data_IF_546780447975
#
_entry.id   IF_546780447975
#
_cell.length_a   1.000
_cell.length_b   1.000
_cell.length_c   1.000
_cell.angle_alpha   90.00
_cell.angle_beta   90.00
_cell.angle_gamma   90.00
#
_symmetry.space_group_name_H-M   'P 1'
#
loop_
_entity.id
_entity.type
_entity.pdbx_description
1 polymer ?
#
# COMPACT_ATOMS: atom_id res chain seq x y z
N UNK A 1 -11.14 14.93 -27.26
CA UNK A 1 -10.17 13.75 -27.10
C UNK A 1 -10.21 12.75 -26.12
N UNK A 2 -10.74 12.06 -25.76
CA UNK A 2 -10.60 11.78 -24.04
C UNK A 2 -9.65 10.80 -24.00
N UNK A 3 -8.58 11.16 -23.48
CA UNK A 3 -7.14 10.15 -22.91
C UNK A 3 -8.12 9.13 -22.06
N UNK A 4 -7.80 7.90 -22.68
CA UNK A 4 -7.98 6.34 -21.95
C UNK A 4 -6.77 6.13 -21.12
N UNK A 5 -6.56 6.76 -19.64
CA UNK A 5 -5.15 6.62 -18.65
C UNK A 5 -5.59 5.17 -18.29
N UNK A 6 -4.67 4.13 -19.06
CA UNK A 6 -4.70 2.76 -18.59
C UNK A 6 -4.14 2.66 -17.12
N UNK A 7 -4.72 2.39 -16.57
CA UNK A 7 -4.54 2.37 -14.88
C UNK A 7 -3.07 1.50 -14.89
N UNK A 8 -1.98 1.76 -14.28
CA UNK A 8 -1.11 0.71 -14.15
C UNK A 8 -0.57 0.58 -13.26
N UNK A 9 0.16 -0.43 -12.15
CA UNK A 9 0.63 -0.64 -10.82
C UNK A 9 1.89 -1.30 -10.76
N UNK A 10 3.31 -0.35 -10.40
CA UNK A 10 4.18 -0.25 -10.51
C UNK A 10 5.11 -1.31 -8.89
N UNK A 11 5.18 -2.19 -9.47
CA UNK A 11 5.30 -3.47 -8.16
C UNK A 11 6.84 -3.08 -7.35
N UNK A 12 6.50 -3.17 -6.32
CA UNK A 12 7.97 -3.65 -5.37
C UNK A 12 8.19 -4.89 -5.80
N UNK A 13 9.26 -5.03 -5.84
CA UNK A 13 9.84 -6.84 -6.06
C UNK A 13 11.32 -6.69 -4.93
N UNK A 14 11.46 -7.27 -3.66
CA UNK A 14 10.50 -7.88 -3.06
C UNK A 14 9.26 -6.68 -2.56
N UNK A 15 7.85 -6.92 -2.02
CA UNK A 15 7.02 -5.89 -1.47
C UNK A 15 7.74 -5.36 -0.25
N UNK A 16 7.52 -4.13 0.73
CA UNK A 16 8.27 -3.53 0.72
C UNK A 16 7.39 -4.00 2.37
N UNK A 17 8.20 -5.11 3.67
CA UNK A 17 7.69 -4.87 4.91
C UNK A 17 6.74 -3.56 5.55
N UNK A 18 6.13 -3.27 6.10
CA UNK A 18 5.07 -2.36 6.28
C UNK A 18 4.89 -2.68 7.93
N UNK A 19 4.44 -2.09 8.62
CA UNK A 19 3.31 -2.02 9.99
C UNK A 19 1.85 -1.18 9.25
N UNK A 20 0.92 -1.94 10.18
CA UNK A 20 -0.43 -1.24 9.97
C UNK A 20 -1.02 -0.96 10.70
N UNK A 21 -1.59 0.54 11.63
CA UNK A 21 -2.38 0.41 12.42
C UNK A 21 -3.70 0.44 11.87
N UNK A 22 -4.42 -0.11 12.77
CA UNK A 22 -6.25 -0.25 12.68
C UNK A 22 -6.93 -0.05 12.98
N UNK A 23 -8.47 0.97 12.54
CA UNK A 23 -9.29 1.39 13.51
C UNK A 23 -10.53 0.61 12.80
N UNK A 24 -11.36 0.17 14.04
CA UNK A 24 -12.32 -0.50 13.63
C UNK A 24 -12.15 -2.05 12.80
N UNK A 25 -11.10 -2.16 13.14
CA UNK A 25 -10.88 -3.66 12.12
C UNK A 25 -10.12 -3.01 10.73
N UNK A 26 -10.15 -2.18 10.14
CA UNK A 26 -9.95 -1.36 8.80
C UNK A 26 -7.87 -0.81 9.12
N UNK A 27 -7.80 -0.60 8.14
CA UNK A 27 -6.18 0.26 7.90
C UNK A 27 -6.67 1.86 7.86
N UNK A 28 -5.68 2.26 8.98
CA UNK A 28 -6.08 3.37 9.19
C UNK A 28 -4.42 4.45 9.23
N UNK A 29 -3.88 3.90 8.74
CA UNK A 29 -2.10 4.43 9.02
C UNK A 29 -1.34 3.10 8.48
N UNK A 30 -0.21 3.10 7.98
CA UNK A 30 1.14 2.24 7.25
C UNK A 30 2.14 3.20 7.89
N UNK A 31 2.78 2.19 8.21
CA UNK A 31 3.94 2.35 8.63
C UNK A 31 5.40 1.87 7.79
N UNK A 32 6.25 2.46 7.72
CA UNK A 32 7.27 2.24 6.26
C UNK A 32 8.43 3.11 6.69
N UNK A 33 9.57 2.34 6.32
CA UNK A 33 10.81 2.84 6.74
C UNK A 33 10.79 3.66 8.12
N UNK A 34 10.64 3.40 8.96
CA UNK A 34 10.20 4.35 10.28
C UNK A 34 9.18 5.34 10.12
N UNK A 35 8.45 5.78 9.37
CA UNK A 35 7.47 6.54 8.82
C UNK A 35 6.39 6.40 9.32
N UNK A 36 5.34 7.09 9.92
CA UNK A 36 4.26 7.09 9.71
C UNK A 36 3.35 7.64 8.43
N UNK A 37 2.17 7.23 8.27
CA UNK A 37 1.63 7.89 6.93
C UNK A 37 -0.02 7.76 7.31
N UNK A 38 -0.63 8.61 7.13
CA UNK A 38 -1.98 8.62 6.90
C UNK A 38 -2.70 8.12 5.82
N UNK A 39 -3.32 6.66 6.20
CA UNK A 39 -5.00 6.54 5.50
C UNK A 39 -5.59 7.52 5.38
N UNK A 40 -5.84 7.65 3.62
CA UNK A 40 -6.54 9.23 3.72
C UNK A 40 -8.18 8.41 2.78
N UNK A 41 -8.10 7.71 2.05
CA UNK A 41 -9.18 6.70 1.58
C UNK A 41 -8.56 5.29 1.27
N UNK A 42 -9.54 4.42 1.17
CA UNK A 42 -9.76 3.05 1.70
C UNK A 42 -10.32 2.39 0.81
N UNK A 43 -10.15 1.35 0.13
CA UNK A 43 -10.77 0.47 -0.97
C UNK A 43 -10.59 -0.90 -0.69
N UNK A 44 -11.30 -2.34 -0.59
CA UNK A 44 -11.30 -3.72 0.11
C UNK A 44 -11.82 -3.68 1.64
N UNK A 45 -11.23 -4.87 2.39
CA UNK A 45 -10.34 -5.75 1.54
C UNK A 45 -11.03 -6.72 0.32
N UNK A 46 -9.89 -6.62 -0.39
CA UNK A 46 -9.94 -8.18 -1.70
C UNK A 46 -9.63 -9.68 -0.78
N UNK A 47 -10.03 -10.34 -0.92
CA UNK A 47 -9.50 -11.70 -0.68
C UNK A 47 -8.99 -12.40 -1.63
N UNK A 48 -8.08 -12.97 -1.73
CA UNK A 48 -7.08 -13.46 -2.35
C UNK A 48 -6.64 -15.02 -1.77
N UNK A 49 -6.60 -16.03 -2.22
CA UNK A 49 -6.75 -17.63 -1.67
C UNK A 49 -5.80 -17.92 -2.72
N UNK A 50 -4.79 -18.47 -2.69
CA UNK A 50 -4.03 -19.74 -4.05
C UNK A 50 -3.60 -21.09 -3.12
N UNK A 51 -3.04 -22.14 -3.91
CA UNK A 51 -3.08 -23.38 -3.48
C UNK A 51 -4.16 -23.70 -2.25
N UNK A 52 -5.46 -23.87 -2.70
CA UNK A 52 -6.54 -23.95 -2.18
C UNK A 52 -6.19 -25.86 -1.84
N UNK A 53 -6.16 -26.75 -3.04
CA UNK A 53 -5.66 -28.08 -2.82
C UNK A 53 -4.59 -28.47 -1.79
N UNK A 54 -3.74 -27.38 -1.15
CA UNK A 54 -2.67 -27.91 -0.54
C UNK A 54 -2.66 -27.61 0.94
N UNK A 55 -2.26 -27.67 2.31
CA UNK A 55 -2.01 -27.51 3.16
C UNK A 55 -0.97 -25.83 3.52
N UNK A 56 -0.43 -25.94 2.62
CA UNK A 56 0.51 -24.72 2.25
C UNK A 56 -0.37 -23.44 1.51
N UNK A 57 -1.57 -23.97 1.59
CA UNK A 57 -2.39 -22.83 1.05
C UNK A 57 -2.24 -21.16 1.29
N UNK A 58 -2.06 -20.30 0.79
CA UNK A 58 -1.72 -18.87 1.07
C UNK A 58 -3.04 -18.00 1.17
N UNK A 59 -3.53 -17.16 1.82
CA UNK A 59 -4.45 -16.23 1.89
C UNK A 59 -4.12 -14.91 2.35
N UNK A 60 -4.67 -14.06 1.36
CA UNK A 60 -4.15 -12.33 1.51
C UNK A 60 -5.36 -11.52 1.76
N UNK A 61 -5.28 -10.41 2.53
CA UNK A 61 -6.51 -9.46 2.15
C UNK A 61 -6.05 -8.27 2.04
N UNK A 62 -6.25 -7.77 1.03
CA UNK A 62 -5.74 -6.69 0.23
C UNK A 62 -6.68 -5.37 -0.06
N UNK A 63 -5.67 -4.26 0.18
CA UNK A 63 -6.28 -3.10 0.57
C UNK A 63 -5.73 -2.04 -1.00
N UNK A 64 -6.51 -0.78 -1.76
CA UNK A 64 -6.32 0.14 -2.40
C UNK A 64 -6.06 1.39 -1.57
N UNK A 65 -5.00 2.29 -0.77
CA UNK A 65 -5.02 2.92 -0.59
C UNK A 65 -4.53 4.45 -0.53
N UNK A 66 -4.94 4.97 -0.50
CA UNK A 66 -4.54 6.92 -0.61
C UNK A 66 -3.96 6.93 0.71
N UNK A 67 -2.53 7.70 0.33
CA UNK A 67 -1.86 8.18 1.82
C UNK A 67 -0.91 8.83 1.14
N UNK A 68 0.06 9.87 2.43
CA UNK A 68 1.30 10.55 1.85
C UNK A 68 2.36 9.25 1.48
N UNK A 69 2.69 10.27 0.14
CA UNK A 69 3.54 9.50 -0.84
C UNK A 69 5.10 9.09 -0.01
N UNK A 70 5.11 7.92 0.05
CA UNK A 70 6.57 7.32 0.35
C UNK A 70 7.60 8.02 -0.34
N UNK A 71 7.89 9.45 -0.01
CA UNK A 71 9.44 9.85 -0.84
C UNK A 71 10.41 9.43 -0.26
N UNK A 72 11.15 9.44 -0.84
CA UNK A 72 12.57 8.99 -0.21
C UNK A 72 13.24 10.21 0.77
N UNK A 73 13.88 10.39 1.53
CA UNK A 73 14.81 10.81 2.65
C UNK A 73 15.33 12.35 2.33
N UNK A 74 15.76 12.13 1.10
CA UNK A 74 16.82 13.22 0.24
C UNK A 74 16.03 14.41 -0.71
N UNK A 75 15.42 15.29 -0.32
CA UNK A 75 15.12 16.11 -1.44
C UNK A 75 16.32 17.57 -1.80
N UNK A 76 16.11 17.91 -3.00
CA UNK A 76 16.90 19.00 -3.84
C UNK A 76 15.81 20.32 -3.12
N UNK A 77 16.78 21.54 -2.60
CA UNK A 77 16.21 22.36 -1.93
C UNK A 77 15.78 23.20 -3.02
N UNK A 78 14.13 23.30 -3.20
CA UNK A 78 13.40 24.03 -3.53
C UNK A 78 12.16 24.95 -2.94
N UNK A 79 11.80 25.98 -2.83
CA UNK A 79 11.62 27.48 -2.28
C UNK A 79 9.96 27.05 -1.86
N UNK A 80 9.37 26.22 -2.65
CA UNK A 80 7.80 25.86 -1.90
C UNK A 80 7.85 24.69 -0.81
N UNK A 81 7.08 24.87 0.42
CA UNK A 81 6.85 24.11 0.86
C UNK A 81 5.78 22.71 0.26
N UNK A 82 6.46 21.50 0.00
CA UNK A 82 5.80 20.77 -0.67
C UNK A 82 4.10 20.71 -0.10
N UNK A 83 3.15 20.71 -1.15
CA UNK A 83 2.01 20.04 -1.14
C UNK A 83 1.46 18.85 -0.75
N UNK A 84 1.04 18.30 0.15
CA UNK A 84 1.03 17.12 -0.05
C UNK A 84 0.46 16.06 -0.56
N UNK A 85 1.82 15.98 -1.43
CA UNK A 85 1.48 14.95 -2.02
C UNK A 85 0.91 13.35 -1.62
N UNK A 86 -0.01 13.42 -2.04
CA UNK A 86 -0.89 11.98 -1.93
C UNK A 86 -0.83 11.01 -3.02
N UNK A 87 -0.04 9.55 -3.04
CA UNK A 87 -0.30 8.64 -3.60
C UNK A 87 -1.26 7.51 -3.64
N UNK A 88 -1.62 6.53 -4.35
CA UNK A 88 -1.98 5.32 -4.08
C UNK A 88 -1.62 3.99 -4.26
N UNK A 89 -1.68 3.24 -3.23
CA UNK A 89 -0.87 2.38 -3.23
C UNK A 89 -1.28 0.75 -2.79
N UNK A 90 -1.28 -0.02 -3.08
CA UNK A 90 -1.73 -1.39 -2.63
C UNK A 90 -0.78 -2.12 -1.65
N UNK A 91 -1.54 -2.46 -0.04
CA UNK A 91 -0.57 -2.93 0.81
C UNK A 91 -1.92 -4.07 0.45
N UNK A 92 -0.93 -5.34 1.52
CA UNK A 92 -1.83 -6.29 1.68
C UNK A 92 -1.34 -6.88 3.27
N UNK A 93 -2.04 -7.93 3.79
CA UNK A 93 -1.87 -8.40 4.66
C UNK A 93 -2.09 -10.06 4.52
N UNK A 94 -0.43 -10.77 4.67
CA UNK A 94 -0.22 -12.06 4.14
C UNK A 94 -1.16 -12.82 5.98
N UNK A 95 -1.81 -13.52 5.71
CA UNK A 95 -2.80 -14.14 6.85
C UNK A 95 -2.07 -15.35 7.08
N UNK A 96 -0.69 -15.83 6.65
CA UNK A 96 -0.26 -16.87 7.25
C UNK A 96 0.63 -16.55 8.06
N UNK A 97 1.66 -15.26 7.67
CA UNK A 97 2.20 -14.87 8.19
C UNK A 97 2.15 -14.15 9.53
N UNK A 98 0.72 -13.46 9.23
CA UNK A 98 0.49 -12.28 9.91
C UNK A 98 1.42 -10.64 9.21
N UNK A 99 1.56 -10.76 8.73
CA UNK A 99 2.48 -9.51 8.24
C UNK A 99 2.13 -8.64 7.43
N UNK A 100 2.17 -7.47 7.09
CA UNK A 100 1.55 -6.47 6.32
C UNK A 100 2.96 -5.77 5.39
N UNK A 101 2.95 -5.81 3.92
CA UNK A 101 3.36 -5.50 2.96
C UNK A 101 3.02 -4.23 2.12
N UNK A 102 3.77 -3.41 1.39
CA UNK A 102 3.35 -2.55 0.34
C UNK A 102 3.47 -3.29 -0.78
N UNK A 103 2.94 -3.72 -1.37
CA UNK A 103 3.17 -4.45 -3.04
C UNK A 103 3.27 -3.32 -4.28
N UNK A 104 2.73 -2.41 -4.51
CA UNK A 104 2.92 -1.36 -5.25
C UNK A 104 2.25 0.14 -5.28
N UNK A 105 2.86 0.80 -6.32
CA UNK A 105 2.13 2.01 -6.33
C UNK A 105 1.53 2.23 -7.80
N UNK A 106 0.51 2.88 -8.11
CA UNK A 106 -0.26 3.30 -9.06
C UNK A 106 0.17 4.25 -9.42
N UNK A 107 0.01 4.38 -11.13
CA UNK A 107 0.50 5.52 -11.83
C UNK A 107 -0.63 6.28 -12.65
#
# INVERSE_FOLDING_TARGET
MQRRTTAALRMYRPPLPAGVELREKKPAAVICEGARRRILALSGPWRTKGEWWSETAWARDEWDVLMEALRPAYRPVASEPPEEETALYRIYRDLRLRRWFIEGIYD
#
